data_IF_700723645880
#
_entry.id   IF_700723645880
#
_cell.length_a   1.000
_cell.length_b   1.000
_cell.length_c   1.000
_cell.angle_alpha   90.00
_cell.angle_beta   90.00
_cell.angle_gamma   90.00
#
_symmetry.space_group_name_H-M   'P 1'
#
loop_
_entity.id
_entity.type
_entity.pdbx_description
1 polymer ?
#
# COMPACT_ATOMS: atom_id res chain seq x y z
N UNK A 1 75.52 14.42 13.41
CA UNK A 1 75.01 15.85 14.07
C UNK A 1 73.59 15.40 14.64
N UNK A 2 73.34 16.10 15.76
CA UNK A 2 72.40 15.67 16.96
C UNK A 2 71.20 15.91 15.95
N UNK A 3 69.86 15.19 16.33
CA UNK A 3 68.57 16.10 16.94
C UNK A 3 67.63 14.61 17.65
N UNK A 4 67.97 14.11 19.30
CA UNK A 4 66.68 14.05 20.17
C UNK A 4 65.73 14.56 19.47
N UNK A 5 64.73 13.92 19.77
CA UNK A 5 63.27 13.99 20.32
C UNK A 5 62.50 12.69 21.13
N UNK A 6 62.39 12.88 22.14
CA UNK A 6 61.85 11.64 22.54
C UNK A 6 60.14 11.73 22.11
N UNK A 7 59.23 10.81 21.97
CA UNK A 7 57.96 10.94 22.00
C UNK A 7 57.69 9.34 22.22
N UNK A 8 57.48 9.06 24.28
CA UNK A 8 57.16 7.38 24.65
C UNK A 8 55.56 7.81 23.87
N UNK A 9 54.98 6.81 23.06
CA UNK A 9 53.34 7.02 23.50
C UNK A 9 53.18 5.13 23.14
N UNK A 10 52.98 4.64 24.99
CA UNK A 10 52.50 3.65 25.23
C UNK A 10 51.55 2.93 24.39
N UNK A 11 51.24 1.98 23.46
CA UNK A 11 50.06 1.40 22.70
C UNK A 11 49.32 0.64 23.93
N UNK A 12 48.29 1.19 24.17
CA UNK A 12 47.38 0.60 24.88
C UNK A 12 46.51 -0.66 24.08
N UNK A 13 46.28 -1.66 24.12
CA UNK A 13 45.58 -2.66 23.46
C UNK A 13 44.35 -2.73 24.32
N UNK A 14 43.96 -2.11 24.13
CA UNK A 14 41.99 -2.23 24.35
C UNK A 14 41.28 -3.38 23.90
N UNK A 15 41.87 -4.67 24.93
CA UNK A 15 40.50 -5.46 24.28
C UNK A 15 38.87 -5.45 24.36
N UNK A 16 38.42 -4.25 23.46
CA UNK A 16 36.85 -4.34 23.35
C UNK A 16 36.61 -5.97 23.05
N UNK A 17 35.94 -6.51 23.67
CA UNK A 17 34.60 -7.20 23.06
C UNK A 17 33.76 -7.12 22.29
N UNK A 18 33.77 -7.36 21.29
CA UNK A 18 32.44 -6.86 20.39
C UNK A 18 31.71 -7.62 20.73
N UNK A 19 30.70 -7.18 21.51
CA UNK A 19 29.43 -6.89 21.57
C UNK A 19 28.49 -6.85 19.78
N UNK A 20 28.09 -7.54 19.19
CA UNK A 20 27.82 -7.76 17.83
C UNK A 20 26.12 -6.71 18.65
N UNK A 21 25.60 -5.44 18.52
CA UNK A 21 24.51 -5.14 19.12
C UNK A 21 23.78 -5.71 17.49
N UNK A 22 23.66 -7.20 17.67
CA UNK A 22 21.81 -7.51 17.01
C UNK A 22 20.84 -5.75 17.14
N UNK A 23 21.41 -5.66 16.08
CA UNK A 23 20.17 -4.39 15.56
C UNK A 23 18.65 -5.15 15.63
N UNK A 24 18.18 -5.77 16.57
CA UNK A 24 16.82 -6.35 16.85
C UNK A 24 16.14 -5.16 15.80
N UNK A 25 15.70 -5.48 14.34
CA UNK A 25 14.64 -4.94 13.63
C UNK A 25 13.50 -3.83 14.64
N UNK A 26 13.60 -2.84 14.02
CA UNK A 26 12.25 -2.14 15.06
C UNK A 26 11.11 -2.54 14.08
N UNK A 27 10.70 -3.53 14.37
CA UNK A 27 9.15 -4.24 13.50
C UNK A 27 8.36 -3.43 14.18
N UNK A 28 8.27 -2.19 14.38
CA UNK A 28 6.80 -1.42 14.91
C UNK A 28 6.82 -1.03 13.29
N UNK A 29 6.21 -1.69 12.70
CA UNK A 29 5.23 -1.61 11.27
C UNK A 29 3.57 -1.18 12.61
N UNK A 30 3.61 0.08 13.06
CA UNK A 30 2.16 0.26 13.55
C UNK A 30 0.97 0.12 12.26
N UNK A 31 0.72 -0.91 12.28
CA UNK A 31 -0.50 -1.40 11.62
C UNK A 31 -1.30 -0.40 12.02
N UNK A 32 -1.23 0.92 11.51
CA UNK A 32 -2.27 1.52 11.64
C UNK A 32 -4.15 1.11 11.06
N UNK A 33 -4.81 0.94 11.72
CA UNK A 33 -6.08 0.17 11.65
C UNK A 33 -6.59 1.83 11.29
N UNK A 34 -7.31 1.77 10.13
CA UNK A 34 -8.72 3.00 9.77
C UNK A 34 -9.90 2.60 10.22
N UNK A 35 -10.46 3.61 11.22
CA UNK A 35 -11.87 3.17 11.46
C UNK A 35 -12.79 4.80 10.17
N UNK A 36 -13.58 4.60 9.58
CA UNK A 36 -14.45 5.54 8.58
C UNK A 36 -15.65 5.35 8.88
N UNK A 37 -16.40 6.55 9.31
CA UNK A 37 -17.78 6.46 9.26
C UNK A 37 -18.41 6.87 8.00
N UNK A 38 -19.76 6.47 7.98
CA UNK A 38 -20.25 6.79 6.44
C UNK A 38 -19.81 8.47 5.99
N UNK A 39 -19.63 9.20 7.07
CA UNK A 39 -19.74 10.61 6.65
C UNK A 39 -18.20 10.85 6.08
N UNK A 40 -16.91 10.28 6.19
CA UNK A 40 -15.54 10.41 5.66
C UNK A 40 -15.69 9.76 4.00
N UNK A 41 -16.20 9.10 4.05
CA UNK A 41 -16.54 8.31 2.34
C UNK A 41 -16.06 9.62 1.38
N UNK A 42 -14.98 9.68 0.76
CA UNK A 42 -15.12 10.80 -0.05
C UNK A 42 -15.08 10.25 -1.60
N UNK A 43 -16.95 10.14 -1.72
CA UNK A 43 -17.05 10.28 -3.50
C UNK A 43 -16.22 11.07 -4.47
N UNK A 44 -15.72 10.26 -5.52
CA UNK A 44 -15.30 10.93 -7.07
C UNK A 44 -16.35 10.53 -8.31
N UNK A 45 -15.61 10.96 -9.21
CA UNK A 45 -16.27 10.38 -10.78
C UNK A 45 -15.23 8.88 -10.66
N UNK A 46 -15.89 8.43 -11.24
CA UNK A 46 -15.08 6.94 -11.42
C UNK A 46 -13.93 7.34 -12.61
N UNK A 47 -13.38 6.46 -12.99
CA UNK A 47 -11.96 6.44 -14.24
C UNK A 47 -12.43 7.13 -15.13
N UNK A 48 -11.78 7.27 -16.22
CA UNK A 48 -11.81 7.83 -17.44
C UNK A 48 -12.87 6.57 -18.65
N UNK A 49 -11.89 5.31 -17.51
CA UNK A 49 -12.24 3.99 -18.68
C UNK A 49 -13.82 3.94 -18.42
N UNK A 50 -14.72 4.60 -17.35
CA UNK A 50 -15.56 3.87 -17.60
C UNK A 50 -16.79 5.03 -17.95
N UNK A 51 -17.79 4.05 -18.05
CA UNK A 51 -19.10 5.38 -18.85
C UNK A 51 -19.51 6.48 -17.71
N UNK A 52 -19.96 7.84 -17.92
CA UNK A 52 -20.25 8.73 -16.87
C UNK A 52 -21.11 8.17 -16.27
N UNK A 53 -21.51 8.87 -14.52
CA UNK A 53 -22.21 8.26 -14.05
C UNK A 53 -21.82 7.56 -12.42
N UNK A 54 -20.77 6.71 -13.19
CA UNK A 54 -20.14 5.73 -12.03
C UNK A 54 -19.82 6.78 -11.07
N UNK A 55 -19.71 6.53 -9.55
CA UNK A 55 -18.58 6.80 -8.30
C UNK A 55 -18.21 5.71 -7.52
N UNK A 56 -16.49 6.81 -7.51
CA UNK A 56 -16.06 5.53 -6.70
C UNK A 56 -15.56 6.07 -5.29
N UNK A 57 -15.09 5.74 -4.49
CA UNK A 57 -14.60 5.99 -3.25
C UNK A 57 -13.50 5.18 -2.44
N UNK A 58 -12.13 5.66 -2.61
CA UNK A 58 -10.73 4.69 -1.76
C UNK A 58 -11.25 4.69 -0.43
N UNK A 59 -10.93 3.10 0.09
CA UNK A 59 -10.96 3.33 1.74
C UNK A 59 -9.99 3.26 2.32
N UNK A 60 -8.54 2.62 1.43
CA UNK A 60 -7.90 2.30 1.84
C UNK A 60 -6.70 1.64 0.59
N UNK A 61 -5.76 1.96 0.44
CA UNK A 61 -4.79 1.56 -0.15
C UNK A 61 -4.61 2.53 -1.64
N UNK A 62 -4.16 2.60 -2.76
CA UNK A 62 -4.36 2.80 -4.00
C UNK A 62 -4.02 2.27 -5.23
N UNK A 63 -5.65 2.11 -5.82
CA UNK A 63 -5.93 1.66 -6.89
C UNK A 63 -4.90 1.62 -8.18
N UNK A 64 -4.19 2.97 -7.82
CA UNK A 64 -3.06 3.57 -9.25
C UNK A 64 -1.47 2.58 -9.32
N UNK A 65 -1.58 1.72 -7.95
CA UNK A 65 -0.09 1.49 -7.78
C UNK A 65 -0.07 0.28 -7.55
N UNK A 66 1.27 -0.33 -7.57
CA UNK A 66 0.83 -2.09 -7.01
C UNK A 66 0.89 -2.39 -5.24
N UNK A 67 -0.33 -2.98 -5.43
CA UNK A 67 -0.44 -3.31 -3.92
C UNK A 67 -2.12 -3.72 -3.64
N UNK A 68 -2.70 -4.27 -2.44
CA UNK A 68 -4.08 -4.42 -2.34
C UNK A 68 -4.49 -2.69 -2.34
N UNK A 69 -5.94 -2.51 -2.60
CA UNK A 69 -6.43 -1.76 -2.35
C UNK A 69 -8.39 -2.07 -1.99
N UNK A 70 -8.71 -1.36 -1.08
CA UNK A 70 -10.06 -1.43 -0.81
C UNK A 70 -10.84 -0.03 -1.70
N UNK A 71 -12.01 0.02 -1.99
CA UNK A 71 -13.01 0.77 -2.83
C UNK A 71 -14.44 0.54 -2.50
N UNK A 72 -15.16 1.57 -2.70
CA UNK A 72 -16.96 1.65 -2.97
C UNK A 72 -17.14 2.21 -4.54
N UNK A 73 -17.67 1.25 -5.34
CA UNK A 73 -18.65 1.69 -6.46
C UNK A 73 -20.07 1.93 -6.42
N UNK A 74 -20.67 2.86 -6.68
CA UNK A 74 -21.94 3.22 -6.82
C UNK A 74 -22.11 3.42 -8.26
N UNK A 75 -22.81 2.61 -9.12
CA UNK A 75 -23.17 2.36 -10.48
C UNK A 75 -24.80 3.10 -10.45
N UNK A 76 -25.30 3.92 -11.24
CA UNK A 76 -26.41 4.00 -11.81
C UNK A 76 -27.47 2.99 -12.13
N UNK A 77 -28.62 2.37 -12.21
CA UNK A 77 -29.61 1.66 -12.66
C UNK A 77 -29.34 1.24 -13.95
N UNK A 78 -29.34 0.06 -14.47
CA UNK A 78 -28.70 -0.59 -16.02
C UNK A 78 -27.61 0.17 -16.57
N UNK A 79 -25.86 0.42 -15.76
CA UNK A 79 -25.35 0.86 -15.82
C UNK A 79 -24.49 -0.15 -16.59
N UNK A 80 -23.35 0.08 -17.42
CA UNK A 80 -22.78 -1.40 -17.87
C UNK A 80 -21.25 -0.97 -17.70
N UNK A 81 -20.77 -1.59 -17.23
CA UNK A 81 -19.02 -1.82 -17.01
C UNK A 81 -18.57 -2.19 -18.35
N UNK A 82 -17.80 -1.64 -18.99
CA UNK A 82 -16.82 -2.31 -20.33
C UNK A 82 -16.08 -2.87 -20.21
N UNK A 83 -15.78 -4.56 -20.69
CA UNK A 83 -14.72 -5.66 -20.80
C UNK A 83 -13.75 -4.75 -20.42
N UNK A 84 -12.90 -5.41 -19.45
CA UNK A 84 -11.67 -4.99 -18.67
C UNK A 84 -10.84 -5.88 -18.50
N UNK A 85 -9.18 -5.95 -17.94
CA UNK A 85 -8.77 -6.96 -17.41
C UNK A 85 -7.63 -5.96 -16.26
N UNK A 86 -7.97 -7.41 -15.37
CA UNK A 86 -6.92 -6.68 -13.67
C UNK A 86 -5.77 -7.04 -13.90
N UNK A 87 -4.48 -6.48 -13.32
CA UNK A 87 -2.99 -7.30 -12.97
C UNK A 87 -3.05 -8.33 -11.85
N UNK A 88 -4.35 -7.79 -11.14
CA UNK A 88 -4.67 -8.40 -10.24
C UNK A 88 -5.97 -9.48 -9.48
N UNK A 89 -6.18 -10.15 -8.72
CA UNK A 89 -7.46 -10.64 -8.36
C UNK A 89 -8.65 -9.61 -7.62
N UNK A 90 -9.69 -9.50 -8.19
CA UNK A 90 -10.76 -8.63 -7.74
C UNK A 90 -11.43 -9.45 -6.91
N UNK A 91 -12.17 -8.93 -5.84
CA UNK A 91 -12.96 -9.39 -5.29
C UNK A 91 -14.43 -8.13 -4.67
N UNK A 92 -15.43 -8.51 -5.41
CA UNK A 92 -16.49 -7.70 -5.40
C UNK A 92 -17.99 -8.29 -4.76
N UNK A 93 -18.17 -7.16 -3.40
CA UNK A 93 -19.37 -7.69 -2.76
C UNK A 93 -20.72 -6.48 -3.24
N UNK A 94 -21.19 -7.09 -3.27
CA UNK A 94 -22.75 -6.43 -3.77
C UNK A 94 -23.18 -5.91 -2.24
N UNK A 95 -23.19 -4.73 -1.58
CA UNK A 95 -23.64 -3.90 -0.28
C UNK A 95 -25.27 -3.58 -0.96
N UNK A 96 -25.62 -3.03 -2.03
CA UNK A 96 -27.29 -3.01 -2.61
C UNK A 96 -27.23 -3.03 -4.28
N UNK A 97 -28.29 -3.29 -4.30
CA UNK A 97 -28.73 -3.43 -6.22
C UNK A 97 -28.38 -4.80 -6.19
N UNK A 98 -28.32 -5.35 -7.81
CA UNK A 98 -28.14 -6.37 -8.79
C UNK A 98 -26.53 -6.08 -9.26
N UNK A 99 -25.78 -6.58 -9.13
CA UNK A 99 -24.89 -7.25 -10.19
C UNK A 99 -24.94 -8.08 -11.08
N UNK A 100 -24.97 -8.24 -12.39
CA UNK A 100 -24.59 -9.05 -13.35
C UNK A 100 -23.35 -9.22 -14.13
N UNK A 101 -22.76 -9.92 -13.81
CA UNK A 101 -21.56 -10.86 -14.20
C UNK A 101 -21.69 -11.67 -15.53
N UNK A 102 -21.77 -11.16 -16.59
CA UNK A 102 -21.06 -12.21 -17.87
C UNK A 102 -19.91 -12.47 -18.11
N UNK A 103 -19.69 -13.88 -18.26
CA UNK A 103 -18.62 -14.64 -18.31
C UNK A 103 -18.68 -14.54 -19.92
N UNK A 104 -17.59 -14.03 -20.40
CA UNK A 104 -17.22 -13.93 -21.70
C UNK A 104 -16.45 -15.06 -22.27
N UNK A 105 -16.21 -16.59 -22.15
CA UNK A 105 -15.71 -17.41 -21.95
C UNK A 105 -15.80 -17.76 -23.96
N UNK A 106 -15.21 -18.03 -24.66
CA UNK A 106 -15.52 -18.25 -26.13
C UNK A 106 -15.03 -19.43 -25.69
N UNK A 107 -16.52 -20.36 -26.10
CA UNK A 107 -16.39 -21.97 -26.68
C UNK A 107 -15.37 -21.90 -27.56
#
# INVERSE_FOLDING_TARGET
MKLFYFFLSTLLFYSGSTFAQDTAMEHTMSVKHTMLNKSDIKWVDGPEGLPAGAKVAVLEGNPGEEGPFTLRASLPANYKVPPHWHPSTENVVVLEGTLYMKNLRPH
#
